data_IF_513440658159
#
_entry.id   IF_513440658159
#
_cell.length_a   1.000
_cell.length_b   1.000
_cell.length_c   1.000
_cell.angle_alpha   90.00
_cell.angle_beta   90.00
_cell.angle_gamma   90.00
#
_symmetry.space_group_name_H-M   'P 1'
#
loop_
_entity.id
_entity.type
_entity.pdbx_description
1 polymer ?
#
# COMPACT_ATOMS: atom_id res chain seq x y z
N UNK A 1 -7.72 40.16 2.61
CA UNK A 1 -8.42 38.84 1.38
C UNK A 1 -7.34 37.91 1.48
N UNK A 2 -7.43 37.15 2.42
CA UNK A 2 -6.09 36.11 2.35
C UNK A 2 -6.04 34.92 1.39
N UNK A 3 -5.47 35.08 0.13
CA UNK A 3 -5.45 33.68 -0.68
C UNK A 3 -4.96 32.94 -0.24
N UNK A 4 -5.70 31.66 0.68
CA UNK A 4 -5.27 30.61 1.36
C UNK A 4 -5.13 29.42 0.35
N UNK A 5 -3.50 29.73 -0.38
CA UNK A 5 -2.65 28.74 -1.34
C UNK A 5 -3.17 27.51 -0.99
N UNK A 6 -3.83 26.94 -1.94
CA UNK A 6 -4.77 25.50 -2.12
C UNK A 6 -3.31 24.62 -2.26
N UNK A 7 -2.27 24.72 -1.78
CA UNK A 7 -1.10 23.73 -2.19
C UNK A 7 -1.62 23.07 -1.15
N UNK A 8 -2.16 22.22 -0.53
CA UNK A 8 -2.55 21.08 0.26
C UNK A 8 -1.93 20.07 -0.90
N UNK A 9 -0.80 19.25 -0.29
CA UNK A 9 -0.30 18.19 -1.28
C UNK A 9 -1.05 17.34 -1.41
N UNK A 10 -1.62 16.61 -2.51
CA UNK A 10 -2.48 15.36 -2.63
C UNK A 10 -1.80 14.16 -2.29
N UNK A 11 -2.40 12.86 -1.61
CA UNK A 11 -2.15 12.06 -0.92
C UNK A 11 -2.71 11.36 -2.53
N UNK A 12 -1.57 10.41 -2.80
CA UNK A 12 -0.82 9.57 -3.17
C UNK A 12 -1.02 7.95 -3.20
N UNK A 13 -1.94 7.52 -3.29
CA UNK A 13 -1.74 5.52 -2.90
C UNK A 13 -0.65 4.60 -3.88
N UNK A 14 0.47 4.25 -2.79
CA UNK A 14 1.18 3.28 -3.79
C UNK A 14 0.99 2.20 -3.23
N UNK A 15 1.70 1.01 -4.17
CA UNK A 15 2.06 -0.31 -4.18
C UNK A 15 3.67 -0.27 -4.42
N UNK A 16 3.74 -1.35 -3.34
CA UNK A 16 5.37 -1.46 -3.52
C UNK A 16 5.84 -2.51 -4.05
N UNK A 17 6.50 -2.52 -4.96
CA UNK A 17 6.63 -3.24 -6.47
C UNK A 17 8.44 -4.12 -6.33
N UNK A 18 8.68 -5.04 -6.22
CA UNK A 18 9.76 -5.33 -6.61
C UNK A 18 10.14 -5.70 -8.27
N UNK A 19 11.43 -5.64 -8.37
CA UNK A 19 11.58 -5.69 -9.63
C UNK A 19 12.83 -7.48 -9.65
N UNK A 20 11.99 -8.50 -10.46
CA UNK A 20 12.51 -9.91 -10.16
C UNK A 20 13.69 -10.08 -10.60
N UNK A 21 14.97 -10.41 -10.40
CA UNK A 21 16.15 -10.92 -10.74
C UNK A 21 16.87 -9.53 -10.27
N UNK A 22 16.37 -8.39 -9.86
CA UNK A 22 16.81 -7.56 -8.89
C UNK A 22 16.86 -7.37 -7.63
N UNK A 23 17.28 -6.32 -6.98
CA UNK A 23 17.11 -5.91 -5.49
C UNK A 23 16.22 -4.89 -5.53
N UNK A 24 15.98 -4.23 -5.75
CA UNK A 24 15.43 -2.69 -6.57
C UNK A 24 14.12 -2.76 -6.26
N UNK A 25 13.58 -2.14 -5.43
CA UNK A 25 12.11 -1.64 -5.16
C UNK A 25 11.78 -0.68 -5.69
N UNK A 26 10.50 -0.33 -6.13
CA UNK A 26 9.78 0.64 -6.80
C UNK A 26 8.29 0.84 -5.81
N UNK A 27 8.26 2.39 -6.10
CA UNK A 27 6.60 2.64 -5.72
C UNK A 27 6.01 3.23 -6.69
N UNK A 28 5.13 2.36 -7.05
CA UNK A 28 4.09 2.25 -8.12
C UNK A 28 2.95 3.06 -7.29
N UNK A 29 3.02 4.72 -8.15
CA UNK A 29 1.08 5.56 -7.75
C UNK A 29 0.73 4.86 -9.23
N UNK A 30 -0.54 3.66 -8.60
CA UNK A 30 -1.32 3.41 -9.46
C UNK A 30 -2.02 4.75 -10.67
N UNK A 31 -2.73 5.64 -9.86
CA UNK A 31 -3.61 7.25 -10.20
C UNK A 31 -2.57 7.73 -9.35
N UNK A 32 -2.32 8.99 -10.57
CA UNK A 32 -1.45 10.54 -10.26
C UNK A 32 -2.76 11.14 -9.76
N UNK A 33 -2.64 11.86 -8.91
CA UNK A 33 -4.02 13.20 -8.52
C UNK A 33 -4.00 13.89 -9.45
N UNK A 34 -3.15 14.07 -10.15
CA UNK A 34 -2.92 15.18 -10.95
C UNK A 34 -3.14 15.02 -12.45
N UNK A 35 -2.62 13.92 -12.81
CA UNK A 35 -2.47 13.47 -14.57
C UNK A 35 -3.64 12.28 -14.74
N UNK A 36 -3.79 11.25 -13.76
CA UNK A 36 -4.66 10.33 -13.59
C UNK A 36 -3.67 9.03 -14.14
N UNK A 37 -2.50 9.23 -14.82
CA UNK A 37 -1.10 8.37 -15.14
C UNK A 37 -0.63 7.88 -13.53
N UNK A 38 -0.21 6.44 -14.37
CA UNK A 38 0.42 5.16 -13.00
C UNK A 38 2.22 6.26 -13.14
N UNK A 39 2.58 6.30 -12.20
CA UNK A 39 3.84 6.77 -11.70
C UNK A 39 4.53 5.84 -10.77
N UNK A 40 6.13 6.02 -11.28
CA UNK A 40 7.06 5.23 -10.62
C UNK A 40 7.64 5.84 -9.53
N UNK A 41 8.38 5.54 -8.31
CA UNK A 41 9.44 6.17 -7.77
C UNK A 41 10.34 4.95 -7.51
N UNK A 42 11.51 5.58 -6.79
CA UNK A 42 12.24 4.50 -6.01
C UNK A 42 11.97 4.46 -4.79
N UNK A 43 11.86 3.03 -3.80
CA UNK A 43 11.55 2.97 -2.75
C UNK A 43 13.07 2.37 -2.34
N UNK A 44 14.01 2.20 -3.07
CA UNK A 44 15.17 1.55 -2.30
C UNK A 44 15.43 0.43 -2.96
N UNK A 45 16.90 0.27 -1.97
CA UNK A 45 17.31 -1.28 -1.87
C UNK A 45 17.11 -2.30 -0.73
N UNK A 46 16.38 -3.54 -1.34
CA UNK A 46 16.02 -4.50 -0.44
C UNK A 46 16.59 -4.64 0.94
N UNK A 47 18.11 -4.30 0.79
CA UNK A 47 19.20 -5.02 2.00
C UNK A 47 19.72 -4.03 2.71
N UNK A 48 18.86 -2.14 2.37
CA UNK A 48 19.85 -1.27 2.88
C UNK A 48 18.43 -0.62 3.30
N UNK A 49 17.30 -0.30 3.07
CA UNK A 49 16.66 1.16 2.91
C UNK A 49 15.36 -0.05 3.59
N UNK A 50 14.64 0.53 4.12
CA UNK A 50 13.35 0.13 4.76
C UNK A 50 12.52 0.79 3.85
N UNK A 51 11.52 0.33 2.87
CA UNK A 51 10.76 0.84 1.70
C UNK A 51 9.75 2.69 2.42
N UNK A 52 9.32 2.39 3.76
CA UNK A 52 8.69 2.90 4.65
C UNK A 52 9.25 4.25 4.83
N UNK A 53 10.59 4.41 4.73
CA UNK A 53 11.67 5.95 5.05
C UNK A 53 11.67 6.64 3.58
N UNK A 54 11.16 5.59 2.65
CA UNK A 54 11.18 6.40 1.16
C UNK A 54 9.58 7.10 0.99
N UNK A 55 8.57 6.66 1.76
CA UNK A 55 7.42 7.34 1.85
C UNK A 55 7.52 8.91 2.31
N UNK A 56 6.40 9.35 1.53
CA UNK A 56 6.46 11.15 2.28
C UNK A 56 6.23 12.15 0.96
N UNK A 57 6.84 13.06 0.80
CA UNK A 57 6.95 14.11 0.18
C UNK A 57 7.54 13.87 -1.56
N UNK A 58 6.93 13.41 -2.79
CA UNK A 58 7.66 13.58 -4.08
C UNK A 58 6.91 14.09 -4.95
N UNK A 59 7.88 15.39 -6.26
CA UNK A 59 7.42 15.96 -7.01
C UNK A 59 6.74 15.11 -8.12
N UNK A 60 5.60 15.20 -8.69
CA UNK A 60 4.78 14.34 -9.13
C UNK A 60 5.67 14.72 -11.07
N UNK A 61 5.59 13.17 -11.12
CA UNK A 61 6.65 13.19 -12.43
C UNK A 61 6.17 13.85 -13.83
N UNK A 62 4.55 14.02 -14.26
CA UNK A 62 4.11 14.89 -14.82
C UNK A 62 3.96 16.11 -14.60
N UNK A 63 3.97 17.23 -13.19
CA UNK A 63 4.16 17.99 -12.84
C UNK A 63 5.48 18.24 -11.74
N UNK A 64 6.46 18.62 -12.34
CA UNK A 64 7.34 18.84 -11.21
C UNK A 64 7.26 19.92 -10.12
N UNK A 65 6.46 20.80 -10.73
CA UNK A 65 6.33 21.96 -9.97
C UNK A 65 4.91 21.64 -8.70
N UNK A 66 4.65 20.39 -8.87
CA UNK A 66 3.47 20.09 -7.40
C UNK A 66 4.37 18.98 -6.65
N UNK A 67 3.93 18.74 -5.47
CA UNK A 67 4.01 17.69 -4.63
C UNK A 67 3.01 17.18 -3.91
N UNK A 68 3.27 15.82 -4.48
CA UNK A 68 2.13 14.85 -3.84
C UNK A 68 2.54 14.00 -2.69
N UNK A 69 2.14 13.66 -1.53
CA UNK A 69 2.71 12.47 -0.61
C UNK A 69 2.16 11.35 -0.86
N UNK A 70 3.48 10.10 -1.26
CA UNK A 70 2.95 9.16 -1.40
C UNK A 70 2.89 8.05 0.17
N UNK A 71 1.82 7.63 0.41
CA UNK A 71 1.47 6.97 1.04
C UNK A 71 1.06 5.22 1.01
N UNK A 72 0.97 4.98 1.60
CA UNK A 72 0.60 3.48 1.47
C UNK A 72 -1.15 3.56 1.60
N UNK A 73 -1.62 2.63 1.00
CA UNK A 73 -3.40 2.50 0.94
C UNK A 73 -3.65 1.99 2.48
N UNK A 74 -4.72 2.23 3.10
CA UNK A 74 -5.01 1.73 4.10
C UNK A 74 -5.14 0.05 3.74
N UNK A 75 -4.69 -0.49 5.06
CA UNK A 75 -4.51 -1.81 5.19
C UNK A 75 -6.05 -2.08 5.06
N UNK A 76 -6.42 -3.39 4.44
CA UNK A 76 -8.40 -3.44 4.24
C UNK A 76 -8.35 -4.20 5.90
N UNK A 77 -9.06 -3.51 6.37
CA UNK A 77 -9.39 -3.90 7.91
C UNK A 77 -9.85 -5.33 7.55
N UNK A 78 -9.45 -6.43 8.07
CA UNK A 78 -9.75 -8.14 8.20
C UNK A 78 -10.60 -7.52 8.82
N UNK A 79 -11.81 -8.17 8.73
CA UNK A 79 -13.03 -7.95 9.14
C UNK A 79 -13.40 -8.70 10.86
N UNK A 80 -12.91 -8.61 11.57
CA UNK A 80 -13.40 -9.15 12.83
C UNK A 80 -14.41 -10.37 12.37
N UNK A 81 -14.20 -11.39 12.67
CA UNK A 81 -14.72 -12.76 12.58
C UNK A 81 -13.98 -13.54 11.27
N UNK A 82 -13.44 -13.15 10.54
CA UNK A 82 -12.84 -14.72 9.68
C UNK A 82 -12.11 -15.42 10.77
N UNK A 83 -11.21 -14.87 11.31
CA UNK A 83 -10.74 -15.81 12.48
C UNK A 83 -11.67 -17.12 13.22
N UNK A 84 -13.09 -16.74 13.64
CA UNK A 84 -13.81 -17.34 14.51
C UNK A 84 -14.60 -18.22 13.47
N UNK A 85 -14.54 -17.78 12.11
CA UNK A 85 -15.49 -18.90 10.91
C UNK A 85 -14.37 -19.68 10.47
N UNK A 86 -13.15 -19.33 10.57
CA UNK A 86 -12.13 -20.73 10.28
C UNK A 86 -11.97 -21.85 11.72
N UNK A 87 -12.16 -21.31 13.10
CA UNK A 87 -11.86 -22.09 14.23
C UNK A 87 -13.36 -22.71 14.27
N UNK A 88 -14.33 -22.34 13.98
CA UNK A 88 -15.73 -22.86 13.83
C UNK A 88 -15.38 -24.25 13.23
N UNK A 89 -14.78 -23.86 11.60
CA UNK A 89 -15.09 -25.26 10.68
C UNK A 89 -13.64 -26.14 11.28
N UNK A 90 -12.84 -25.84 12.17
CA UNK A 90 -11.74 -26.83 12.48
C UNK A 90 -12.39 -27.35 13.48
N UNK A 91 -13.38 -27.05 14.15
CA UNK A 91 -14.35 -27.50 15.41
C UNK A 91 -15.13 -28.54 14.51
N UNK A 92 -15.99 -28.15 13.67
CA UNK A 92 -16.85 -29.30 13.21
C UNK A 92 -16.27 -30.36 12.44
N UNK A 93 -14.92 -30.15 12.11
CA UNK A 93 -14.16 -31.14 11.22
C UNK A 93 -13.53 -32.41 12.60
N UNK A 94 -13.52 -31.76 13.93
CA UNK A 94 -13.20 -32.68 14.67
C UNK A 94 -13.97 -33.39 15.26
N UNK A 95 -15.10 -33.14 15.59
CA UNK A 95 -16.40 -33.75 16.27
C UNK A 95 -17.07 -34.58 15.31
N UNK A 96 -17.04 -34.93 13.99
CA UNK A 96 -16.87 -35.95 12.77
C UNK A 96 -16.26 -36.83 12.61
N UNK A 97 -14.86 -37.15 13.52
CA UNK A 97 -14.14 -38.38 13.73
C UNK A 97 -13.82 -39.17 14.93
N UNK A 98 -15.34 -38.47 16.07
CA UNK A 98 -14.92 -39.21 17.68
C UNK A 98 -16.58 -39.49 17.87
N UNK A 99 -16.97 -39.85 16.17
CA UNK A 99 -18.73 -40.72 16.36
C UNK A 99 -18.88 -41.68 15.55
N UNK A 100 -17.66 -42.52 15.78
CA UNK A 100 -17.38 -44.04 15.07
C UNK A 100 -16.41 -44.67 15.59
N UNK A 101 -16.56 -44.77 17.19
CA UNK A 101 -16.14 -46.13 17.99
C UNK A 101 -17.01 -46.72 18.86
#
# INVERSE_FOLDING_TARGET
MGKKDRNVPRTAFVSLRDMPGTRVMFWVVDECPYCGERHLHLAGNIRDADPGDTLGEYPAPCRPDRLYDLTLPPRPKRKAGKEERKRARRASRASDLDDEV
#
